data_IF_500897054984
#
_entry.id   IF_500897054984
#
_cell.length_a   1.000
_cell.length_b   1.000
_cell.length_c   1.000
_cell.angle_alpha   90.00
_cell.angle_beta   90.00
_cell.angle_gamma   90.00
#
_symmetry.space_group_name_H-M   'P 1'
#
loop_
_entity.id
_entity.type
_entity.pdbx_description
1 polymer ?
#
# COMPACT_ATOMS: atom_id res chain seq x y z
N UNK A 1 31.31 -41.35 -68.87
CA UNK A 1 31.80 -40.27 -69.48
C UNK A 1 30.73 -39.08 -70.00
N UNK A 2 30.90 -38.03 -69.82
CA UNK A 2 30.16 -36.21 -70.13
C UNK A 2 28.93 -36.08 -69.61
N UNK A 3 29.04 -35.52 -68.91
CA UNK A 3 28.76 -33.99 -69.01
C UNK A 3 26.95 -33.59 -68.86
N UNK A 4 26.86 -32.68 -68.20
CA UNK A 4 25.91 -31.51 -68.27
C UNK A 4 24.08 -31.80 -67.16
N UNK A 5 23.09 -30.80 -67.20
CA UNK A 5 23.56 -29.89 -66.28
C UNK A 5 22.07 -29.37 -66.30
N UNK A 6 21.67 -28.52 -64.55
CA UNK A 6 20.87 -27.83 -63.85
C UNK A 6 18.77 -27.93 -63.87
N UNK A 7 18.01 -27.41 -63.27
CA UNK A 7 17.87 -26.97 -62.43
C UNK A 7 16.83 -27.67 -61.58
N UNK A 8 16.86 -26.82 -59.84
CA UNK A 8 15.72 -26.25 -59.71
C UNK A 8 14.60 -26.43 -58.46
N UNK A 9 14.93 -25.94 -57.31
CA UNK A 9 13.73 -25.22 -56.59
C UNK A 9 12.83 -26.08 -56.09
N UNK A 10 13.41 -26.63 -54.13
CA UNK A 10 11.58 -26.41 -53.40
C UNK A 10 12.96 -26.37 -51.71
N UNK A 11 12.66 -25.54 -51.13
CA UNK A 11 11.76 -25.28 -50.38
C UNK A 11 11.75 -25.37 -48.48
N UNK A 12 13.06 -25.36 -47.67
CA UNK A 12 12.88 -25.27 -46.36
C UNK A 12 11.45 -25.23 -46.00
N UNK A 13 10.95 -26.22 -44.46
CA UNK A 13 10.40 -26.45 -43.48
C UNK A 13 11.18 -27.12 -42.40
N UNK A 14 12.49 -27.26 -41.87
CA UNK A 14 12.26 -27.27 -40.19
C UNK A 14 11.71 -28.51 -39.61
N UNK A 15 11.79 -29.19 -38.89
CA UNK A 15 12.00 -29.88 -37.52
C UNK A 15 11.21 -30.68 -36.82
N UNK A 16 11.58 -31.06 -35.91
CA UNK A 16 11.23 -32.20 -35.20
C UNK A 16 12.02 -33.72 -35.00
N UNK A 17 12.70 -34.22 -33.69
CA UNK A 17 12.95 -33.83 -32.17
C UNK A 17 13.65 -34.35 -31.69
N UNK A 18 15.23 -33.63 -30.49
CA UNK A 18 15.70 -34.16 -29.62
C UNK A 18 15.83 -33.44 -28.17
N UNK A 19 15.87 -33.38 -27.52
CA UNK A 19 15.45 -34.75 -26.43
C UNK A 19 15.04 -34.21 -25.18
N UNK A 20 15.26 -35.26 -24.06
CA UNK A 20 15.42 -35.27 -22.54
C UNK A 20 14.74 -33.61 -21.52
N UNK A 21 13.98 -33.85 -20.47
CA UNK A 21 14.29 -34.87 -19.56
C UNK A 21 13.18 -34.38 -18.53
N UNK A 22 13.38 -35.31 -17.11
CA UNK A 22 12.84 -34.77 -16.09
C UNK A 22 12.74 -33.42 -15.09
N UNK A 23 12.37 -32.40 -14.84
CA UNK A 23 12.72 -31.47 -13.79
C UNK A 23 11.58 -31.35 -13.07
N UNK A 24 11.74 -30.84 -11.58
CA UNK A 24 10.67 -30.77 -10.42
C UNK A 24 9.72 -30.17 -10.50
N UNK A 25 8.65 -30.45 -9.53
CA UNK A 25 7.40 -29.60 -9.40
C UNK A 25 8.12 -28.30 -8.72
N UNK A 26 8.22 -26.84 -9.06
CA UNK A 26 8.63 -25.83 -8.29
C UNK A 26 7.33 -26.03 -7.34
N UNK A 27 7.91 -25.84 -6.02
CA UNK A 27 7.19 -24.72 -5.11
C UNK A 27 7.05 -23.40 -5.60
N UNK A 28 5.97 -22.92 -6.63
CA UNK A 28 5.29 -21.90 -5.84
C UNK A 28 5.65 -21.32 -4.33
N UNK A 29 6.60 -20.54 -4.14
CA UNK A 29 6.90 -19.78 -2.80
C UNK A 29 5.98 -19.15 -2.58
N UNK A 30 4.69 -19.22 -2.59
CA UNK A 30 3.55 -18.28 -2.46
C UNK A 30 4.60 -17.02 -1.23
N UNK A 31 5.65 -16.12 -1.52
CA UNK A 31 5.63 -15.23 -0.67
C UNK A 31 3.91 -14.32 -0.29
N UNK A 32 3.82 -14.89 0.84
CA UNK A 32 3.30 -14.13 1.49
C UNK A 32 3.89 -12.93 2.26
N UNK A 33 4.49 -12.01 1.55
CA UNK A 33 4.99 -10.80 2.10
C UNK A 33 4.33 -10.14 3.61
N UNK A 34 5.11 -11.05 4.90
CA UNK A 34 4.61 -11.08 6.11
C UNK A 34 5.52 -9.24 5.74
N UNK A 35 3.99 -8.05 5.39
CA UNK A 35 4.47 -7.05 5.87
C UNK A 35 4.38 -6.67 7.02
N UNK A 36 5.89 -6.25 7.59
CA UNK A 36 5.97 -6.43 8.93
C UNK A 36 5.87 -4.66 9.14
N UNK A 37 3.98 -5.23 10.23
CA UNK A 37 3.15 -3.65 10.36
C UNK A 37 4.17 -2.89 11.55
N UNK A 38 4.20 -2.00 11.86
CA UNK A 38 4.58 -1.24 13.26
C UNK A 38 3.63 -1.07 14.20
N UNK A 39 3.40 -1.44 15.34
CA UNK A 39 1.84 -0.83 16.70
C UNK A 39 2.84 0.61 16.51
N UNK A 40 1.62 1.19 16.70
CA UNK A 40 1.11 2.77 17.18
C UNK A 40 0.30 2.67 18.54
N UNK A 41 0.95 3.13 19.26
CA UNK A 41 -0.47 4.05 20.28
C UNK A 41 -0.62 5.26 19.93
N UNK A 42 -2.05 4.97 19.50
CA UNK A 42 -3.34 5.64 18.85
C UNK A 42 -4.05 6.32 20.13
N UNK A 43 -4.33 7.45 20.42
CA UNK A 43 -5.31 8.16 21.65
C UNK A 43 -6.35 8.93 20.71
N UNK A 44 -8.21 8.51 20.62
CA UNK A 44 -9.17 9.40 20.22
C UNK A 44 -9.95 9.81 21.66
N UNK A 45 -9.81 10.78 21.38
CA UNK A 45 -10.20 11.60 22.86
C UNK A 45 -10.23 11.29 23.93
N UNK A 46 -8.99 11.05 24.08
CA UNK A 46 -8.28 10.59 25.40
C UNK A 46 -8.43 8.85 25.87
N UNK A 47 -9.18 8.05 24.73
CA UNK A 47 -9.59 6.31 24.37
C UNK A 47 -8.03 6.14 23.92
N UNK A 48 -7.58 5.16 24.20
CA UNK A 48 -6.92 4.68 23.26
C UNK A 48 -7.23 3.22 22.62
N UNK A 49 -7.15 3.12 21.76
CA UNK A 49 -6.98 2.49 20.27
C UNK A 49 -5.75 1.72 19.81
N UNK A 50 -6.08 0.27 19.58
CA UNK A 50 -4.62 -0.26 18.58
C UNK A 50 -4.90 0.44 16.82
N UNK A 51 -3.59 0.87 16.99
CA UNK A 51 -3.54 1.34 15.60
C UNK A 51 -1.97 0.81 14.86
N UNK A 52 -1.76 0.52 13.75
CA UNK A 52 -1.01 0.25 13.29
C UNK A 52 -0.29 0.77 12.35
N UNK A 53 1.44 0.88 11.67
CA UNK A 53 1.46 1.32 10.34
C UNK A 53 1.90 0.21 9.36
N UNK A 54 2.12 0.60 8.11
CA UNK A 54 2.17 -0.19 6.56
C UNK A 54 4.17 -0.44 6.77
N UNK A 55 4.88 -1.20 7.01
CA UNK A 55 6.33 -0.95 6.37
C UNK A 55 6.88 -0.32 4.82
N UNK A 56 6.19 0.85 4.99
CA UNK A 56 6.26 1.74 3.51
C UNK A 56 7.17 3.23 3.72
N UNK A 57 7.53 3.66 2.89
CA UNK A 57 8.67 4.56 2.90
C UNK A 57 8.05 5.83 3.15
N UNK A 58 6.54 5.96 3.03
CA UNK A 58 5.73 7.11 3.57
C UNK A 58 5.16 6.89 5.27
N UNK A 59 5.02 5.57 5.46
CA UNK A 59 4.91 5.15 6.73
C UNK A 59 5.68 5.57 7.64
N UNK A 60 7.18 5.07 7.35
CA UNK A 60 8.24 5.33 8.38
C UNK A 60 8.57 6.77 8.21
N UNK A 61 8.42 7.33 7.51
CA UNK A 61 8.29 9.10 7.42
C UNK A 61 7.49 9.91 8.03
N UNK A 62 6.17 9.20 7.90
CA UNK A 62 5.17 9.67 9.26
C UNK A 62 5.40 9.19 11.05
N UNK A 63 5.73 8.62 10.80
CA UNK A 63 6.30 7.50 11.91
C UNK A 63 7.76 8.68 12.38
N UNK A 64 8.66 9.12 11.87
CA UNK A 64 9.55 9.86 12.35
C UNK A 64 8.75 11.55 12.61
N UNK A 65 7.74 11.58 12.07
CA UNK A 65 6.98 12.97 13.04
C UNK A 65 6.40 12.76 14.54
N UNK A 66 6.14 11.34 14.90
CA UNK A 66 5.82 10.61 16.10
C UNK A 66 6.65 11.39 17.20
N UNK A 67 6.35 12.22 18.63
CA UNK A 67 5.02 11.84 18.94
C UNK A 67 4.18 13.09 18.59
N UNK A 68 2.94 12.83 17.81
CA UNK A 68 1.34 14.10 17.47
C UNK A 68 0.39 13.87 17.76
N UNK A 69 0.15 15.28 18.51
CA UNK A 69 -1.30 15.55 18.97
C UNK A 69 -2.10 16.44 18.00
N UNK A 70 -3.08 16.04 17.27
CA UNK A 70 -3.57 16.63 15.99
C UNK A 70 -5.53 16.84 16.27
N UNK A 71 -6.00 18.30 16.30
CA UNK A 71 -7.15 18.62 15.94
C UNK A 71 -7.66 18.23 14.72
N UNK A 72 -8.54 17.77 14.95
CA UNK A 72 -9.68 16.58 13.90
C UNK A 72 -10.61 17.45 13.35
N UNK A 73 -11.05 17.59 12.06
CA UNK A 73 -12.14 18.08 11.23
C UNK A 73 -12.69 17.12 10.84
N UNK A 74 -13.83 16.76 10.82
CA UNK A 74 -14.83 16.48 9.66
C UNK A 74 -14.75 16.63 8.38
N UNK A 75 -14.83 15.59 7.52
CA UNK A 75 -14.93 16.00 5.91
C UNK A 75 -15.23 14.97 5.28
N UNK A 76 -16.78 15.45 4.53
CA UNK A 76 -17.65 14.87 3.98
C UNK A 76 -18.36 13.78 4.84
N UNK A 77 -18.41 13.57 6.14
CA UNK A 77 -18.93 12.46 6.43
C UNK A 77 -18.42 11.25 6.35
N UNK A 78 -17.30 11.06 6.56
CA UNK A 78 -16.52 9.59 5.59
C UNK A 78 -15.07 10.00 6.45
N UNK A 79 -14.44 10.53 6.67
CA UNK A 79 -13.19 10.63 7.11
C UNK A 79 -12.83 12.40 8.34
N UNK A 80 -12.24 11.69 8.86
CA UNK A 80 -11.68 12.99 10.10
C UNK A 80 -9.76 13.53 9.30
N UNK A 81 -9.61 14.96 9.50
CA UNK A 81 -8.38 15.27 8.60
C UNK A 81 -7.88 15.83 9.65
N UNK A 82 -6.38 16.39 9.61
CA UNK A 82 -5.69 16.92 10.03
C UNK A 82 -4.36 17.38 9.95
N UNK A 83 -4.21 18.85 9.52
CA UNK A 83 -2.67 19.32 8.90
C UNK A 83 -1.53 18.54 9.63
N UNK A 84 -0.55 18.05 8.52
CA UNK A 84 0.87 17.60 9.55
C UNK A 84 2.17 18.98 9.96
N UNK A 85 2.78 19.08 10.60
CA UNK A 85 3.60 19.69 10.93
C UNK A 85 4.58 19.96 9.25
N UNK A 86 5.04 19.08 8.82
CA UNK A 86 5.22 18.87 7.74
C UNK A 86 4.93 18.07 6.25
N UNK A 87 4.65 17.89 4.91
CA UNK A 87 4.91 17.38 3.81
C UNK A 87 5.68 16.03 4.42
N UNK A 88 5.02 14.53 4.19
CA UNK A 88 5.61 13.27 3.73
C UNK A 88 6.18 12.73 2.46
N UNK A 89 7.31 12.43 2.27
CA UNK A 89 7.58 11.95 0.88
C UNK A 89 6.92 10.33 0.90
N UNK A 90 6.37 10.56 -0.29
CA UNK A 90 5.45 9.34 -0.91
C UNK A 90 6.16 8.81 -2.09
N UNK A 91 7.74 9.33 -2.01
CA UNK A 91 8.32 8.08 -2.89
C UNK A 91 8.22 6.52 -2.85
N UNK A 92 7.71 5.97 -3.85
CA UNK A 92 7.80 4.72 -4.06
C UNK A 92 6.31 4.29 -3.33
N UNK A 93 5.37 5.05 -3.39
CA UNK A 93 4.06 4.96 -3.38
C UNK A 93 3.33 4.72 -4.32
N UNK A 94 1.97 4.55 -4.56
CA UNK A 94 1.03 4.18 -5.54
C UNK A 94 0.52 5.40 -5.81
N UNK A 95 -0.12 5.73 -7.00
CA UNK A 95 -0.45 7.23 -7.51
C UNK A 95 -1.58 7.52 -6.93
N UNK A 96 -2.38 6.81 -6.01
CA UNK A 96 -3.57 6.74 -5.48
C UNK A 96 -3.67 5.36 -4.73
N UNK A 97 -5.13 5.44 -3.72
CA UNK A 97 -5.73 3.94 -3.40
C UNK A 97 -6.97 4.17 -2.95
N UNK A 98 -7.79 3.09 -2.58
CA UNK A 98 -8.94 2.81 -2.37
C UNK A 98 -8.67 3.23 -0.83
N UNK A 99 -9.91 3.58 0.23
CA UNK A 99 -9.67 3.59 1.55
C UNK A 99 -10.93 2.64 2.39
N UNK A 100 -10.66 2.03 2.85
CA UNK A 100 -11.71 1.17 4.02
C UNK A 100 -11.46 2.02 4.91
N UNK A 101 -12.84 2.00 6.10
CA UNK A 101 -13.24 2.56 7.51
C UNK A 101 -11.87 1.81 8.33
N UNK A 102 -11.53 2.60 9.04
CA UNK A 102 -10.32 2.09 9.77
C UNK A 102 -9.10 2.91 9.23
N UNK A 103 -8.75 2.87 8.12
CA UNK A 103 -7.57 3.23 7.24
C UNK A 103 -7.22 5.07 7.89
N UNK A 104 -5.74 4.71 8.15
CA UNK A 104 -4.68 5.77 8.37
C UNK A 104 -3.97 5.86 6.87
N UNK A 105 -4.34 7.59 6.36
CA UNK A 105 -4.14 8.00 5.12
C UNK A 105 -3.37 8.82 5.18
N UNK A 106 -2.58 9.54 4.08
CA UNK A 106 -2.09 10.47 3.74
C UNK A 106 -2.22 10.79 2.82
N UNK A 107 -2.95 12.12 2.40
CA UNK A 107 -3.75 13.10 1.19
C UNK A 107 -2.28 13.63 0.48
N UNK A 108 -1.55 13.08 -0.79
CA UNK A 108 -0.35 13.60 -1.01
C UNK A 108 -0.71 15.19 -1.56
N UNK A 109 -2.16 15.62 -1.70
CA UNK A 109 -2.11 16.90 -3.02
C UNK A 109 -1.96 18.04 -1.72
N UNK A 110 -2.78 17.50 -0.63
CA UNK A 110 -3.00 18.73 0.62
C UNK A 110 -1.87 18.72 1.47
N UNK A 111 -1.80 17.57 1.56
CA UNK A 111 -0.28 17.11 2.52
C UNK A 111 -0.84 16.77 4.49
N UNK A 112 -1.99 16.73 4.23
CA UNK A 112 -3.18 16.45 5.61
C UNK A 112 -2.93 14.77 6.02
N UNK A 113 -3.21 14.88 7.16
CA UNK A 113 -3.44 13.16 7.53
C UNK A 113 -5.07 12.87 7.71
N UNK A 114 -5.59 11.98 7.11
CA UNK A 114 -6.72 11.45 6.83
C UNK A 114 -7.15 10.64 7.44
N UNK A 115 -8.21 10.20 8.39
CA UNK A 115 -8.36 9.22 8.99
C UNK A 115 -10.08 8.48 8.87
N UNK A 116 -10.07 7.73 8.23
CA UNK A 116 -11.38 7.14 7.17
C UNK A 116 -12.03 6.44 8.32
N UNK A 117 -13.90 6.67 8.61
CA UNK A 117 -14.25 5.99 9.42
C UNK A 117 -15.67 5.12 8.33
N UNK A 118 -15.46 5.25 7.20
CA UNK A 118 -16.19 4.64 6.24
C UNK A 118 -15.50 4.20 4.76
N UNK A 119 -15.67 3.95 3.84
CA UNK A 119 -14.81 3.17 2.74
C UNK A 119 -15.06 4.47 1.94
N UNK A 120 -14.00 4.37 1.32
CA UNK A 120 -14.05 5.78 0.10
C UNK A 120 -13.23 4.94 -1.50
N UNK A 121 -13.64 5.24 -2.50
CA UNK A 121 -13.63 5.38 -3.62
C UNK A 121 -11.79 5.06 -3.88
N UNK A 122 -11.38 4.73 -4.97
CA UNK A 122 -10.11 5.52 -5.51
C UNK A 122 -9.77 6.56 -5.70
N UNK A 123 -8.49 7.26 -5.00
CA UNK A 123 -8.29 8.92 -4.80
C UNK A 123 -7.03 8.89 -4.80
N UNK A 124 -6.07 9.77 -6.64
CA UNK A 124 -5.37 9.96 -6.80
C UNK A 124 -4.75 10.70 -5.29
N UNK A 125 -3.38 10.40 -5.19
CA UNK A 125 -2.38 10.71 -4.57
C UNK A 125 -2.97 10.51 -3.07
N UNK A 126 -3.34 9.97 -2.74
CA UNK A 126 -3.98 8.96 -1.62
C UNK A 126 -3.21 8.04 -1.78
N UNK A 127 -2.29 7.93 -0.22
CA UNK A 127 -1.58 6.78 0.64
C UNK A 127 -2.08 6.14 1.72
N UNK A 128 -2.22 4.70 1.79
CA UNK A 128 -2.35 4.18 3.06
C UNK A 128 -1.02 4.10 3.94
N UNK A 129 -1.22 4.88 4.89
CA UNK A 129 0.19 4.65 6.15
C UNK A 129 -0.09 3.09 7.05
N UNK A 130 -1.18 3.03 7.29
CA UNK A 130 -1.74 1.86 8.38
C UNK A 130 -3.54 1.39 8.19
N UNK A 131 -3.34 1.31 9.68
CA UNK A 131 -4.90 1.30 9.79
C UNK A 131 -5.23 1.23 11.60
N UNK A 132 -6.55 1.76 12.18
CA UNK A 132 -7.12 1.50 13.22
C UNK A 132 -7.52 0.35 13.54
N UNK A 133 -7.13 -0.42 14.53
CA UNK A 133 -8.06 -1.70 14.68
C UNK A 133 -9.55 -1.75 14.47
N UNK A 134 -10.39 -2.52 14.04
CA UNK A 134 -11.98 -3.07 13.12
C UNK A 134 -12.73 -2.58 14.72
N UNK A 135 -12.46 -3.22 15.81
CA UNK A 135 -12.77 -2.74 16.89
C UNK A 135 -13.17 -1.75 17.72
N UNK A 136 -12.29 -0.55 16.97
CA UNK A 136 -11.87 0.52 17.75
C UNK A 136 -12.54 2.00 16.63
N UNK A 137 -12.75 1.47 15.21
CA UNK A 137 -13.25 2.53 13.97
C UNK A 137 -14.51 3.13 14.39
N UNK A 138 -15.28 2.24 14.89
CA UNK A 138 -16.77 3.45 15.52
C UNK A 138 -16.35 4.37 16.74
N UNK A 139 -15.34 4.59 16.79
CA UNK A 139 -14.51 5.78 17.74
C UNK A 139 -14.21 6.97 16.73
N UNK A 140 -14.35 6.94 15.37
CA UNK A 140 -13.85 7.60 14.44
C UNK A 140 -14.43 8.78 14.11
N UNK A 141 -15.73 8.44 13.62
CA UNK A 141 -16.89 9.52 13.09
C UNK A 141 -17.03 10.71 14.16
N UNK A 142 -16.99 10.78 15.62
CA UNK A 142 -16.69 11.96 16.64
C UNK A 142 -15.60 12.47 16.54
N UNK A 143 -14.82 11.65 16.25
CA UNK A 143 -13.55 12.18 16.90
C UNK A 143 -13.06 13.93 16.54
N UNK A 144 -12.55 14.91 17.31
CA UNK A 144 -11.70 15.59 17.59
C UNK A 144 -10.38 16.05 18.11
N UNK A 145 -9.66 14.75 18.28
CA UNK A 145 -8.81 15.13 18.43
C UNK A 145 -7.81 13.30 18.58
N UNK A 146 -7.11 13.81 18.26
CA UNK A 146 -6.01 12.53 18.46
C UNK A 146 -4.06 12.39 18.64
N UNK A 147 -3.82 12.00 19.47
CA UNK A 147 -2.49 11.86 19.85
C UNK A 147 -1.79 10.03 19.60
N UNK A 148 -0.99 10.12 18.53
CA UNK A 148 -0.30 9.46 18.20
C UNK A 148 1.39 9.02 18.34
N UNK A 149 1.81 7.88 19.07
CA UNK A 149 3.30 7.85 19.30
C UNK A 149 3.29 6.47 19.03
N UNK A 150 4.81 6.27 18.73
CA UNK A 150 5.52 5.26 18.47
C UNK A 150 5.57 4.27 20.02
N UNK A 151 5.27 2.80 19.73
CA UNK A 151 5.37 1.86 20.93
C UNK A 151 7.05 1.67 20.77
N UNK A 152 7.68 1.95 21.92
CA UNK A 152 8.97 1.93 22.34
C UNK A 152 9.48 0.11 23.03
#
# INVERSE_FOLDING_TARGET
MRHHLIPAAALLLAVTACTAETTRPSPSASSSGRTTTMNLRLTVDGHPVAATLDDSAAARDFAALLPLTLDLSDFHATERIADLPRRLSVSGSPGGAEAKAGDLAYYAPWGNLAVFYRDFPYSDGLVILGRVAESDTGRLPGAEKITIENVS
#
